data_IF_475774265413
#
_entry.id   IF_475774265413
#
_cell.length_a   1.000
_cell.length_b   1.000
_cell.length_c   1.000
_cell.angle_alpha   90.00
_cell.angle_beta   90.00
_cell.angle_gamma   90.00
#
_symmetry.space_group_name_H-M   'P 1'
#
loop_
_entity.id
_entity.type
_entity.pdbx_description
1 polymer ?
#
# COMPACT_ATOMS: atom_id res chain seq x y z
N UNK A 1 1.03 -2.93 29.39
CA UNK A 1 -0.75 -3.40 29.33
C UNK A 1 -1.28 -3.49 28.09
N UNK A 2 -0.41 -3.84 27.08
CA UNK A 2 -1.07 -3.87 25.76
C UNK A 2 -1.46 -5.22 25.51
N UNK A 3 -0.73 -6.44 26.59
CA UNK A 3 -1.15 -8.30 26.42
C UNK A 3 -2.66 -7.99 26.75
N UNK A 4 -3.10 -6.76 28.12
CA UNK A 4 -4.60 -6.94 28.42
C UNK A 4 -5.59 -6.91 27.74
N UNK A 5 -5.39 -5.92 26.47
CA UNK A 5 -6.49 -5.17 25.48
C UNK A 5 -6.62 -6.70 23.90
N UNK A 6 -5.43 -7.31 23.56
CA UNK A 6 -5.29 -7.65 22.77
C UNK A 6 -4.99 -9.45 22.64
N UNK A 7 -5.49 -9.88 21.91
CA UNK A 7 -4.86 -11.77 21.88
C UNK A 7 -4.04 -11.67 21.30
N UNK A 8 -2.33 -11.66 21.97
CA UNK A 8 -1.44 -11.79 21.32
C UNK A 8 -1.26 -13.25 20.86
N UNK A 9 -2.13 -14.03 21.10
CA UNK A 9 -1.63 -15.55 20.49
C UNK A 9 -1.70 -15.77 19.24
N UNK A 10 -3.00 -14.78 18.61
CA UNK A 10 -3.43 -14.43 17.39
C UNK A 10 -2.29 -14.04 16.30
N UNK A 11 -1.46 -14.64 15.60
CA UNK A 11 -0.20 -14.17 14.77
C UNK A 11 -1.13 -13.34 13.76
N UNK A 12 -2.61 -13.01 13.60
CA UNK A 12 -2.50 -12.04 13.12
C UNK A 12 -2.75 -10.82 13.64
N UNK A 13 -3.19 -11.08 14.75
CA UNK A 13 -3.22 -9.74 15.75
C UNK A 13 -1.69 -9.41 16.25
N UNK A 14 -0.59 -9.97 16.26
CA UNK A 14 0.53 -9.63 16.17
C UNK A 14 1.08 -8.91 15.06
N UNK A 15 0.81 -9.45 13.79
CA UNK A 15 0.97 -9.09 12.86
C UNK A 15 0.51 -7.39 12.17
N UNK A 16 -0.63 -7.28 12.50
CA UNK A 16 -1.19 -5.96 12.53
C UNK A 16 -0.96 -5.01 13.56
N UNK A 17 -0.85 -5.69 15.37
CA UNK A 17 0.55 -4.27 15.46
C UNK A 17 1.64 -4.47 15.43
N UNK A 18 2.42 -5.46 14.57
CA UNK A 18 3.68 -4.70 14.41
C UNK A 18 3.84 -4.06 12.78
N UNK A 19 2.84 -4.19 12.11
CA UNK A 19 2.94 -3.24 10.99
C UNK A 19 2.28 -1.87 11.51
N UNK A 20 1.06 -1.55 12.68
CA UNK A 20 0.99 -0.12 13.28
C UNK A 20 2.26 0.42 13.82
N UNK A 21 3.16 -0.24 14.13
CA UNK A 21 4.20 0.12 14.75
C UNK A 21 5.22 0.53 13.93
N UNK A 22 5.18 -0.16 12.86
CA UNK A 22 6.41 -0.07 12.00
C UNK A 22 5.83 1.61 10.87
N UNK A 23 4.32 1.70 10.99
CA UNK A 23 3.63 2.76 10.30
C UNK A 23 4.02 3.89 11.09
N UNK A 24 3.96 4.00 12.81
CA UNK A 24 4.27 4.91 13.12
C UNK A 24 5.47 5.34 13.20
N UNK A 25 6.39 4.63 12.95
CA UNK A 25 8.00 4.65 13.61
C UNK A 25 8.77 5.10 12.03
N UNK A 26 7.97 5.39 10.89
CA UNK A 26 8.03 5.31 9.78
C UNK A 26 7.17 6.44 8.85
N UNK A 27 6.33 7.60 9.34
CA UNK A 27 5.27 8.07 8.59
C UNK A 27 5.39 8.14 6.94
N UNK A 28 4.37 8.38 6.28
CA UNK A 28 4.48 8.48 5.16
C UNK A 28 4.01 10.28 4.86
N UNK A 29 4.55 10.68 3.79
CA UNK A 29 3.95 12.10 3.24
C UNK A 29 2.71 12.18 2.75
N UNK A 30 2.40 10.62 1.70
CA UNK A 30 1.66 10.52 0.32
C UNK A 30 0.50 9.74 1.37
N UNK A 31 0.61 8.71 2.30
CA UNK A 31 -0.71 8.30 2.74
C UNK A 31 -0.98 8.25 4.27
N UNK A 32 -1.94 8.39 5.14
CA UNK A 32 -1.98 8.20 6.79
C UNK A 32 -3.44 6.92 6.33
N UNK A 33 -2.93 5.99 7.95
CA UNK A 33 -3.87 5.12 8.21
C UNK A 33 -3.62 4.58 9.60
N UNK A 34 -4.67 4.67 10.40
CA UNK A 34 -5.04 4.41 11.55
C UNK A 34 -6.21 3.25 11.45
N UNK A 35 -5.73 2.34 12.26
CA UNK A 35 -7.05 1.27 13.20
C UNK A 35 -7.50 1.87 13.51
N UNK A 36 -9.23 1.53 14.12
CA UNK A 36 -10.24 2.00 14.81
C UNK A 36 -9.62 1.47 16.34
N UNK A 37 -10.36 1.86 17.15
CA UNK A 37 -9.52 1.69 18.57
C UNK A 37 -10.19 0.55 19.29
N UNK A 38 -11.35 0.06 18.85
CA UNK A 38 -12.41 -1.06 19.21
C UNK A 38 -11.96 -2.30 18.35
N UNK A 39 -11.77 -2.12 16.62
CA UNK A 39 -11.46 -3.35 16.30
C UNK A 39 -10.22 -3.23 15.31
N UNK A 40 -9.18 -3.33 15.84
CA UNK A 40 -8.01 -3.30 14.88
C UNK A 40 -7.82 -4.18 13.34
N UNK A 41 -8.79 -4.69 13.04
CA UNK A 41 -8.81 -5.21 11.87
C UNK A 41 -9.72 -4.53 10.96
N UNK A 42 -10.38 -3.43 11.03
CA UNK A 42 -10.92 -2.33 10.34
C UNK A 42 -9.88 -0.77 10.22
N UNK A 43 -9.43 -0.67 9.35
CA UNK A 43 -8.58 1.28 9.56
C UNK A 43 -9.23 1.70 8.66
N UNK A 44 -9.01 3.26 8.83
CA UNK A 44 -9.49 4.56 8.30
C UNK A 44 -8.11 4.76 7.39
N UNK A 45 -8.18 5.55 6.26
CA UNK A 45 -7.10 5.70 5.71
C UNK A 45 -7.35 6.64 4.77
N UNK A 46 -6.08 7.74 4.07
CA UNK A 46 -6.00 8.77 3.37
C UNK A 46 -4.81 9.22 2.28
N UNK A 47 -5.21 8.58 1.03
CA UNK A 47 -4.09 8.95 0.25
C UNK A 47 -3.71 10.25 -0.47
N UNK A 48 -2.98 10.62 -1.00
CA UNK A 48 -2.46 11.62 -1.66
C UNK A 48 -2.60 11.11 -3.20
N UNK A 49 -3.39 11.98 -3.79
CA UNK A 49 -3.23 11.95 -5.16
C UNK A 49 -2.26 11.50 -5.81
N UNK A 50 -1.60 10.82 -6.86
CA UNK A 50 -0.45 10.83 -7.59
C UNK A 50 0.01 12.04 -8.53
N UNK A 51 0.93 12.27 -8.38
CA UNK A 51 1.63 13.89 -9.05
C UNK A 51 1.86 13.55 -10.19
N UNK A 52 1.66 14.39 -11.59
CA UNK A 52 1.59 14.81 -12.82
C UNK A 52 -0.19 13.58 -13.01
N UNK A 53 -0.64 13.34 -12.66
CA UNK A 53 -2.36 12.87 -13.21
C UNK A 53 -3.03 13.50 -12.44
N UNK A 54 -4.54 13.93 -13.12
CA UNK A 54 -5.59 14.00 -12.97
C UNK A 54 -6.17 14.09 -11.79
N UNK A 55 -5.20 12.95 -10.64
CA UNK A 55 -5.78 13.16 -9.62
C UNK A 55 -4.75 13.66 -8.36
N UNK A 56 -4.07 14.20 -9.11
CA UNK A 56 -2.92 14.96 -8.32
C UNK A 56 -3.36 16.51 -7.33
N UNK A 57 -2.78 16.39 -5.93
CA UNK A 57 -3.39 17.49 -4.73
C UNK A 57 -4.78 17.20 -3.82
N UNK A 58 -5.24 15.87 -4.60
CA UNK A 58 -6.55 15.41 -3.92
C UNK A 58 -6.38 14.54 -3.05
N UNK A 59 -7.25 14.80 -2.00
CA UNK A 59 -7.12 13.66 -0.61
C UNK A 59 -7.99 12.73 -0.41
N UNK A 60 -8.26 11.45 -0.91
CA UNK A 60 -8.90 10.42 -1.45
C UNK A 60 -8.86 9.65 0.04
N UNK A 61 -9.90 9.76 0.97
CA UNK A 61 -10.33 8.77 2.63
C UNK A 61 -10.89 7.41 1.92
N UNK A 62 -10.76 6.64 2.42
CA UNK A 62 -11.08 4.74 2.20
C UNK A 62 -11.16 4.08 3.48
N UNK A 63 -11.28 2.60 3.41
CA UNK A 63 -11.33 2.48 4.45
C UNK A 63 -10.73 0.74 4.56
N UNK A 64 -10.24 0.02 5.20
CA UNK A 64 -9.55 -1.14 4.79
C UNK A 64 -9.94 -2.17 5.90
N UNK A 65 -10.25 -3.07 5.72
CA UNK A 65 -11.21 -4.09 5.86
C UNK A 65 -9.81 -5.44 6.02
N UNK A 66 -9.00 -6.01 7.42
CA UNK A 66 -8.64 -7.16 7.10
C UNK A 66 -8.83 -8.22 7.60
N UNK A 67 -9.27 -9.61 6.80
CA UNK A 67 -9.82 -10.53 7.42
C UNK A 67 -9.00 -11.38 8.51
N UNK A 68 -9.72 -12.21 9.29
CA UNK A 68 -9.74 -12.92 10.72
C UNK A 68 -7.51 -14.05 10.02
N UNK A 69 -7.85 -13.97 9.46
CA UNK A 69 -6.70 -15.05 8.50
C UNK A 69 -5.50 -14.03 7.74
N UNK A 70 -5.94 -12.50 8.05
CA UNK A 70 -4.80 -11.78 7.74
C UNK A 70 -2.66 -12.25 8.34
N UNK A 71 -1.82 -11.83 7.55
CA UNK A 71 -1.84 -11.33 6.33
C UNK A 71 -1.94 -13.00 5.23
N UNK A 72 -2.73 -14.09 5.43
CA UNK A 72 -2.59 -15.25 4.52
C UNK A 72 -3.63 -15.04 3.40
N UNK A 73 -4.72 -14.05 3.80
CA UNK A 73 -5.73 -13.81 3.16
C UNK A 73 -5.46 -12.29 2.91
N UNK A 74 -5.75 -11.48 1.75
CA UNK A 74 -5.50 -9.85 1.08
C UNK A 74 -6.48 -9.50 2.11
N UNK A 75 -6.06 -8.05 2.49
CA UNK A 75 -7.23 -7.08 2.81
C UNK A 75 -8.32 -6.83 1.80
N UNK A 76 -9.20 -6.23 1.99
CA UNK A 76 -9.97 -5.78 1.06
C UNK A 76 -10.23 -3.99 1.23
N UNK A 77 -10.80 -3.16 0.46
CA UNK A 77 -10.66 -1.82 0.39
C UNK A 77 -11.62 -1.16 -0.51
N UNK A 78 -11.89 0.07 0.14
CA UNK A 78 -13.51 0.82 -0.24
C UNK A 78 -13.32 2.59 -0.07
N UNK A 79 -13.28 3.16 -1.38
CA UNK A 79 -12.52 4.70 -1.19
C UNK A 79 -14.22 4.80 -0.70
N UNK A 80 -13.96 6.26 0.02
CA UNK A 80 -14.87 7.01 0.53
C UNK A 80 -15.59 8.60 -0.26
N UNK A 81 -14.25 9.27 -0.21
CA UNK A 81 -14.19 10.25 -1.08
C UNK A 81 -14.52 9.94 -3.15
N UNK A 82 -15.25 10.82 -3.35
CA UNK A 82 -15.40 10.40 -5.04
C UNK A 82 -14.17 11.38 -5.43
N UNK A 83 -13.72 10.34 -6.43
CA UNK A 83 -12.26 10.15 -7.14
C UNK A 83 -12.64 10.07 -8.41
N UNK A 84 -13.82 9.79 -9.23
CA UNK A 84 -14.07 9.30 -10.68
C UNK A 84 -13.20 8.41 -11.39
N UNK A 85 -12.41 7.55 -10.24
CA UNK A 85 -11.60 6.10 -10.79
C UNK A 85 -12.37 4.83 -10.09
N UNK A 86 -12.85 5.07 -9.12
CA UNK A 86 -13.41 4.06 -7.85
C UNK A 86 -14.60 5.11 -7.66
N UNK A 87 -15.87 3.97 -7.98
CA UNK A 87 -17.32 3.86 -7.31
C UNK A 87 -17.04 3.99 -5.76
N UNK A 88 -17.61 4.71 -4.99
CA UNK A 88 -17.41 5.09 -3.31
C UNK A 88 -18.27 4.02 -2.77
N UNK A 89 -17.94 3.74 -1.28
CA UNK A 89 -18.54 2.65 -0.98
C UNK A 89 -18.22 1.17 -1.51
N UNK A 90 -17.57 1.00 -2.56
CA UNK A 90 -17.62 -0.90 -3.13
C UNK A 90 -16.02 -1.19 -2.95
N UNK A 91 -16.21 -2.45 -3.02
CA UNK A 91 -14.94 -3.07 -2.82
C UNK A 91 -14.18 -2.89 -4.15
N UNK A 92 -12.61 -2.38 -4.17
CA UNK A 92 -11.93 -2.91 -4.91
C UNK A 92 -11.46 -3.35 -5.68
N UNK A 93 -11.57 -4.05 -6.72
CA UNK A 93 -10.75 -5.48 -7.85
C UNK A 93 -9.41 -4.75 -8.21
N UNK A 94 -8.24 -4.83 -7.23
CA UNK A 94 -7.18 -5.04 -7.28
C UNK A 94 -6.12 -6.29 -7.41
N UNK A 95 -5.23 -6.80 -8.14
CA UNK A 95 -4.10 -7.78 -7.67
C UNK A 95 -3.88 -7.71 -6.44
N UNK A 96 -3.51 -6.78 -6.24
CA UNK A 96 -3.39 -6.97 -4.40
C UNK A 96 -4.95 -6.54 -3.60
N UNK A 97 -5.88 -7.05 -3.56
CA UNK A 97 -7.72 -6.78 -3.15
C UNK A 97 -7.65 -8.42 -2.79
N UNK A 98 -8.89 -8.72 -1.66
CA UNK A 98 -8.94 -9.83 -1.76
C UNK A 98 -9.97 -10.75 -3.18
N UNK A 99 -10.16 -9.83 -4.47
CA UNK A 99 -10.62 -10.10 -5.73
C UNK A 99 -9.70 -11.40 -6.20
N UNK A 100 -8.74 -11.39 -5.77
CA UNK A 100 -7.27 -11.95 -6.65
C UNK A 100 -6.31 -12.31 -5.48
N UNK A 101 -6.86 -13.38 -5.06
CA UNK A 101 -6.39 -14.09 -3.42
C UNK A 101 -4.57 -14.93 -4.24
N UNK A 102 -5.19 -15.04 -5.43
CA UNK A 102 -3.72 -15.70 -5.64
C UNK A 102 -2.54 -14.59 -6.13
N UNK A 103 -2.65 -13.72 -6.22
CA UNK A 103 -1.58 -12.64 -6.55
C UNK A 103 -1.06 -11.99 -5.18
N UNK A 104 -1.88 -12.23 -4.44
CA UNK A 104 -1.40 -11.58 -2.75
C UNK A 104 -0.27 -12.53 -2.10
N UNK A 105 0.63 -11.76 -2.05
CA UNK A 105 1.48 -12.31 -1.03
C UNK A 105 1.38 -11.58 0.38
N UNK A 106 1.44 -12.64 1.49
CA UNK A 106 1.64 -12.54 2.82
C UNK A 106 2.93 -12.02 3.53
N UNK A 107 3.89 -11.62 2.71
CA UNK A 107 5.16 -10.60 2.79
C UNK A 107 4.51 -8.89 2.60
N UNK A 108 3.60 -8.76 1.88
CA UNK A 108 2.80 -7.49 1.41
C UNK A 108 2.44 -6.88 2.91
N UNK A 109 2.34 -5.92 3.60
CA UNK A 109 1.87 -5.02 4.32
C UNK A 109 0.15 -4.05 3.81
N UNK A 110 -0.08 -3.30 5.16
CA UNK A 110 -0.98 -2.62 4.81
C UNK A 110 -0.19 -1.25 3.98
N UNK A 111 0.90 -1.20 4.33
CA UNK A 111 1.48 0.10 3.71
C UNK A 111 2.01 -0.40 2.27
N UNK A 112 2.48 -1.69 1.91
CA UNK A 112 2.60 -1.63 0.44
C UNK A 112 1.37 -1.76 -0.56
N UNK A 113 0.16 -2.03 0.12
CA UNK A 113 -0.91 -2.24 -0.14
C UNK A 113 -1.52 -0.57 -0.63
N UNK A 114 -1.33 0.32 0.40
CA UNK A 114 -1.73 1.74 0.03
C UNK A 114 -0.88 2.52 -0.97
N UNK A 115 0.56 2.03 -0.86
CA UNK A 115 1.67 2.31 -2.36
C UNK A 115 1.44 2.13 -3.56
N UNK A 116 0.86 0.38 -3.47
CA UNK A 116 -0.04 0.17 -4.71
C UNK A 116 -1.36 0.98 -5.49
N UNK A 117 -2.25 1.02 -4.16
CA UNK A 117 -3.14 1.82 -4.40
C UNK A 117 -3.22 3.10 -5.26
N UNK A 118 -1.97 3.80 -4.62
CA UNK A 118 -1.94 5.10 -5.15
C UNK A 118 -1.32 4.52 -6.81
N UNK A 119 0.10 3.90 -6.97
CA UNK A 119 0.12 3.65 -8.32
C UNK A 119 -1.00 3.14 -8.84
N UNK A 120 -1.92 2.89 -8.53
CA UNK A 120 -3.09 2.00 -9.88
C UNK A 120 -3.84 3.18 -9.98
N UNK A 121 -4.12 4.27 -9.33
CA UNK A 121 -5.18 5.45 -9.40
C UNK A 121 -5.06 5.99 -11.00
N UNK A 122 -3.96 6.10 -11.47
CA UNK A 122 -4.05 6.72 -13.10
C UNK A 122 -4.20 5.54 -13.82
N UNK A 123 -4.24 4.50 -13.59
CA UNK A 123 -4.59 3.21 -14.52
C UNK A 123 -5.76 3.61 -15.39
N UNK A 124 -5.74 2.70 -16.54
CA UNK A 124 -6.96 2.79 -17.14
C UNK A 124 -8.54 1.30 -16.36
N UNK A 125 -9.45 2.58 -16.34
CA UNK A 125 -10.41 1.43 -15.52
C UNK A 125 -10.38 -0.10 -16.38
N UNK A 126 -10.36 -0.19 -17.46
CA UNK A 126 -10.83 -1.56 -18.03
C UNK A 126 -11.59 -2.27 -18.03
N UNK A 127 -13.02 -1.61 -17.68
CA UNK A 127 -14.39 -2.31 -17.38
C UNK A 127 -14.39 -3.05 -15.87
N UNK A 128 -13.36 -3.22 -15.24
CA UNK A 128 -13.45 -3.58 -13.61
C UNK A 128 -14.20 -2.94 -12.76
N UNK A 129 -14.97 -4.23 -12.46
CA UNK A 129 -16.24 -4.04 -11.52
C UNK A 129 -16.11 -3.17 -10.16
N UNK A 130 -16.99 -1.84 -10.65
CA UNK A 130 -16.74 -0.66 -9.25
C UNK A 130 -15.70 0.16 -9.56
N UNK A 131 -15.10 0.16 -11.09
CA UNK A 131 -14.39 1.09 -12.09
C UNK A 131 -15.33 2.23 -12.52
N UNK A 132 -15.11 3.43 -12.52
CA UNK A 132 -15.58 4.40 -13.20
C UNK A 132 -14.82 5.48 -14.13
N UNK A 133 -15.22 5.80 -15.45
CA UNK A 133 -14.21 6.30 -16.52
C UNK A 133 -14.81 7.94 -16.58
N UNK A 134 -14.49 8.60 -15.58
CA UNK A 134 -14.86 10.31 -15.48
C UNK A 134 -13.55 10.96 -16.27
N UNK A 135 -13.76 11.81 -17.27
CA UNK A 135 -12.99 12.56 -17.67
C UNK A 135 -12.05 13.36 -16.81
N UNK A 136 -11.29 13.65 -17.51
CA UNK A 136 -9.94 14.13 -16.51
C UNK A 136 -9.94 15.47 -16.09
N UNK A 137 -10.52 16.00 -16.58
CA UNK A 137 -11.03 17.44 -16.31
C UNK A 137 -12.12 17.38 -14.81
N UNK A 138 -12.93 16.80 -14.82
CA UNK A 138 -14.06 16.17 -14.02
C UNK A 138 -13.08 15.18 -12.65
N UNK A 139 -11.98 14.46 -12.50
CA UNK A 139 -11.38 14.27 -11.87
C UNK A 139 -10.24 15.12 -11.05
N UNK A 140 -10.12 16.14 -11.77
CA UNK A 140 -9.67 17.24 -11.26
C UNK A 140 -10.12 18.03 -10.57
N UNK A 141 -11.56 18.35 -10.89
CA UNK A 141 -12.54 18.87 -10.13
C UNK A 141 -12.61 17.86 -8.54
N UNK A 142 -13.01 16.40 -8.67
CA UNK A 142 -12.83 15.76 -7.56
C UNK A 142 -11.92 15.93 -6.72
N UNK A 143 -10.56 16.17 -7.46
CA UNK A 143 -9.06 16.39 -6.31
C UNK A 143 -9.11 17.33 -5.90
N UNK A 144 -9.71 18.43 -6.37
CA UNK A 144 -9.96 19.90 -5.95
C UNK A 144 -10.58 19.77 -4.71
N UNK A 145 -11.93 19.47 -4.58
CA UNK A 145 -12.89 18.89 -4.00
C UNK A 145 -12.52 18.05 -2.21
N UNK A 146 -12.45 17.38 -2.77
CA UNK A 146 -11.70 16.24 -2.03
C UNK A 146 -11.07 16.63 -0.70
N UNK A 147 -10.32 18.29 -0.92
CA UNK A 147 -9.42 19.02 0.35
C UNK A 147 -10.23 19.59 0.96
N UNK A 148 -11.60 20.11 0.96
CA UNK A 148 -12.48 21.12 1.33
C UNK A 148 -13.16 20.56 2.41
N UNK A 149 -13.42 19.37 2.88
CA UNK A 149 -13.78 18.50 3.73
C UNK A 149 -13.62 16.49 4.02
N UNK A 150 -13.43 16.29 4.85
CA UNK A 150 -13.54 14.89 5.03
C UNK A 150 -14.32 14.35 4.22
N UNK A 151 -15.11 13.04 4.29
CA UNK A 151 -15.97 11.82 3.88
C UNK A 151 -17.00 12.20 5.20
N UNK A 152 -17.97 12.38 5.29
CA UNK A 152 -18.90 11.64 6.31
C UNK A 152 -19.13 10.61 6.42
N UNK A 153 -18.84 9.23 7.31
CA UNK A 153 -18.93 7.96 7.38
C UNK A 153 -18.78 7.21 9.35
N UNK A 154 -20.01 6.65 9.24
CA UNK A 154 -20.11 5.54 10.52
C UNK A 154 -20.04 6.17 11.36
N UNK A 155 -19.57 6.08 12.89
CA UNK A 155 -19.85 6.22 13.99
C UNK A 155 -18.77 7.44 14.63
N UNK A 156 -19.33 8.42 15.56
CA UNK A 156 -18.51 9.32 15.85
C UNK A 156 -16.64 9.21 16.29
N UNK A 157 -16.94 7.78 16.56
CA UNK A 157 -15.51 7.61 17.13
C UNK A 157 -14.68 7.57 15.83
N UNK A 158 -15.59 6.65 14.78
CA UNK A 158 -14.62 6.67 13.54
C UNK A 158 -14.58 7.92 12.63
N UNK A 159 -15.79 8.62 12.80
CA UNK A 159 -15.54 10.39 12.44
C UNK A 159 -14.43 10.91 12.67
N UNK A 160 -14.16 11.36 14.14
CA UNK A 160 -12.68 11.67 14.61
C UNK A 160 -11.47 11.11 14.06
N UNK A 161 -11.26 10.20 13.92
CA UNK A 161 -10.22 9.38 12.97
C UNK A 161 -10.24 10.07 11.69
N UNK A 162 -10.88 10.06 10.98
CA UNK A 162 -10.95 10.07 9.48
C UNK A 162 -10.76 11.76 9.64
N UNK A 163 -11.31 12.40 10.26
CA UNK A 163 -10.93 13.87 10.73
C UNK A 163 -9.44 14.42 10.79
N UNK A 164 -8.97 13.43 11.65
CA UNK A 164 -7.64 13.30 12.09
C UNK A 164 -6.57 13.30 11.29
N UNK A 165 -7.08 12.22 10.07
CA UNK A 165 -6.67 11.69 9.13
C UNK A 165 -6.48 12.68 8.03
N UNK A 166 -7.10 13.27 8.32
CA UNK A 166 -7.67 14.13 7.06
C UNK A 166 -6.48 15.65 7.14
N UNK A 167 -6.70 16.03 8.79
CA UNK A 167 -5.79 17.26 8.79
C UNK A 167 -4.43 17.06 8.97
N UNK A 168 -4.07 15.63 8.85
CA UNK A 168 -2.28 15.36 8.81
C UNK A 168 -2.42 15.58 7.59
N UNK A 169 -3.36 14.93 6.03
CA UNK A 169 -2.73 14.41 5.29
C UNK A 169 -2.60 16.50 4.52
N UNK A 170 -3.94 17.01 4.92
CA UNK A 170 -3.65 18.85 4.74
C UNK A 170 -2.51 19.10 5.00
N UNK A 171 -1.39 19.02 6.28
CA UNK A 171 -0.50 19.39 6.55
C UNK A 171 1.04 18.86 5.91
N UNK A 172 0.58 17.92 5.10
CA UNK A 172 1.50 17.23 4.46
C UNK A 172 1.39 17.72 2.94
N UNK A 173 0.73 17.97 2.30
CA UNK A 173 0.08 17.99 1.41
C UNK A 173 0.54 19.79 0.94
N UNK A 174 0.97 20.05 -0.62
CA UNK A 174 1.34 21.11 -0.86
C UNK A 174 0.29 22.25 -1.16
N UNK A 175 -0.07 23.25 -1.81
CA UNK A 175 -0.86 24.31 -1.67
C UNK A 175 -1.31 23.88 -3.12
N UNK A 176 -2.55 23.87 -3.52
CA UNK A 176 -3.17 23.49 -4.81
C UNK A 176 -2.72 24.19 -6.20
N UNK A 177 -2.47 23.73 -6.86
CA UNK A 177 -2.03 24.39 -8.56
C UNK A 177 -3.39 24.95 -8.83
N UNK A 178 -3.31 26.09 -8.71
CA UNK A 178 -4.61 27.03 -9.05
C UNK A 178 -4.26 26.93 -10.65
N UNK A 179 -5.86 26.48 -11.20
CA UNK A 179 -6.26 26.28 -12.72
C UNK A 179 -6.29 27.95 -12.98
N UNK A 180 -5.35 28.16 -14.34
CA UNK A 180 -6.12 29.70 -14.77
C UNK A 180 -7.08 30.22 -14.49
N UNK A 181 -7.77 30.52 -13.71
CA UNK A 181 -8.94 31.48 -14.24
C UNK A 181 -8.99 32.12 -15.07
N UNK A 182 -9.76 32.04 -16.25
CA UNK A 182 -10.34 32.74 -17.59
C UNK A 182 -10.62 34.06 -17.00
N UNK A 183 -9.91 35.12 -17.42
CA UNK A 183 -10.20 36.29 -16.83
C UNK A 183 -11.96 36.77 -16.80
N UNK A 184 -12.39 36.84 -15.86
CA UNK A 184 -13.33 37.58 -15.62
C UNK A 184 -13.97 38.84 -16.27
N UNK A 185 -14.41 38.55 -17.73
CA UNK A 185 -15.32 39.72 -18.10
C UNK A 185 -16.67 39.88 -17.68
N UNK A 186 -16.83 40.94 -16.20
CA UNK A 186 -18.06 41.28 -16.24
C UNK A 186 -18.10 42.42 -17.14
N UNK A 187 -19.60 42.32 -17.95
CA UNK A 187 -20.21 42.98 -18.12
C UNK A 187 -21.30 42.73 -19.14
N UNK A 188 -22.83 42.31 -18.75
CA UNK A 188 -23.64 42.03 -20.16
C UNK A 188 -25.01 41.50 -19.77
N UNK A 189 -25.87 42.26 -18.85
CA UNK A 189 -27.37 42.05 -18.35
C UNK A 189 -27.94 41.47 -19.40
N UNK A 190 -28.69 40.32 -19.64
CA UNK A 190 -30.23 40.04 -20.39
C UNK A 190 -30.14 38.82 -21.56
N UNK A 191 -31.00 37.90 -20.91
CA UNK A 191 -31.70 37.58 -21.99
C UNK A 191 -31.74 35.39 -22.13
N UNK A 192 -32.20 34.68 -21.42
CA UNK A 192 -32.37 33.57 -21.98
C UNK A 192 -33.39 33.62 -24.08
N UNK A 193 -33.05 32.38 -24.55
CA UNK A 193 -33.66 31.88 -25.01
C UNK A 193 -33.97 30.57 -24.69
N UNK A 194 -35.41 30.16 -24.45
CA UNK A 194 -35.47 29.07 -24.87
C UNK A 194 -36.10 28.76 -25.87
N UNK A 195 -35.99 27.18 -26.74
CA UNK A 195 -36.41 27.04 -27.70
C UNK A 195 -36.42 25.49 -28.16
N UNK A 196 -37.92 24.96 -27.54
CA UNK A 196 -38.45 23.52 -28.17
C UNK A 196 -38.57 23.57 -29.53
N UNK A 197 -38.04 22.25 -30.18
CA UNK A 197 -38.30 21.44 -31.29
C UNK A 197 -37.78 22.59 -32.44
N UNK A 198 -36.96 21.44 -33.34
CA UNK A 198 -37.41 20.17 -34.68
C UNK A 198 -36.56 19.72 -34.98
N UNK A 199 -37.26 18.42 -35.62
CA UNK A 199 -36.46 16.90 -35.64
C UNK A 199 -35.83 16.78 -37.11
N UNK A 200 -34.91 15.85 -37.17
CA UNK A 200 -34.78 15.35 -38.94
C UNK A 200 -33.74 16.02 -39.29
N UNK A 201 -32.17 15.67 -39.07
CA UNK A 201 -31.92 15.43 -40.67
C UNK A 201 -30.80 13.76 -40.47
N UNK A 202 -31.12 12.90 -41.24
CA UNK A 202 -30.73 11.51 -41.56
C UNK A 202 -29.54 11.75 -42.27
N UNK A 203 -28.29 10.92 -42.18
CA UNK A 203 -27.68 10.39 -43.04
C UNK A 203 -26.06 10.77 -43.13
N UNK A 204 -25.41 10.26 -42.46
CA UNK A 204 -24.24 9.45 -43.35
C UNK A 204 -23.35 8.60 -42.60
N UNK A 205 -23.51 6.97 -42.94
CA UNK A 205 -22.73 6.18 -42.84
C UNK A 205 -21.78 6.19 -43.44
N UNK A 206 -20.61 5.63 -42.49
CA UNK A 206 -19.13 5.09 -43.24
C UNK A 206 -18.29 4.23 -42.33
N UNK A 207 -18.21 2.88 -42.50
CA UNK A 207 -18.08 1.86 -41.74
C UNK A 207 -16.24 1.33 -42.44
N UNK A 208 -15.66 0.27 -41.92
CA UNK A 208 -15.04 -0.05 -41.92
C UNK A 208 -13.16 0.41 -42.36
N UNK A 209 -12.22 -0.05 -41.73
CA UNK A 209 -11.72 -1.47 -41.08
C UNK A 209 -10.54 -1.39 -40.33
N UNK A 210 -10.15 -2.55 -40.01
CA UNK A 210 -9.05 -2.48 -38.63
C UNK A 210 -7.47 -3.10 -39.16
N UNK A 211 -6.73 -2.89 -38.53
CA UNK A 211 -5.28 -3.43 -38.42
C UNK A 211 -4.12 -2.72 -37.97
N UNK A 212 -3.41 -2.68 -36.68
CA UNK A 212 -1.92 -2.88 -36.81
C UNK A 212 -1.79 -3.31 -35.43
N UNK A 213 -0.59 -4.21 -34.82
CA UNK A 213 -0.18 -4.68 -34.03
C UNK A 213 0.77 -4.03 -33.74
N UNK A 214 1.40 -2.98 -32.59
CA UNK A 214 2.85 -3.11 -32.34
C UNK A 214 2.92 -2.72 -30.75
N UNK A 215 3.82 -4.02 -30.58
CA UNK A 215 4.38 -4.35 -29.75
C UNK A 215 5.76 -3.59 -29.09
N UNK A 216 5.38 -2.62 -27.73
CA UNK A 216 5.84 -1.90 -27.40
C UNK A 216 6.79 -2.13 -25.91
N UNK A 217 8.65 -2.45 -25.87
CA UNK A 217 9.66 -2.60 -25.59
C UNK A 217 9.42 -1.45 -24.49
N UNK A 218 9.46 -2.41 -23.45
CA UNK A 218 9.62 -1.54 -22.06
C UNK A 218 10.85 -1.06 -21.60
N UNK A 219 11.41 -0.21 -21.43
CA UNK A 219 13.36 -0.02 -21.36
C UNK A 219 13.08 1.08 -19.83
N UNK A 220 13.54 0.49 -18.82
CA UNK A 220 13.46 0.85 -17.23
C UNK A 220 14.61 1.44 -17.11
N UNK A 221 14.14 2.82 -16.71
CA UNK A 221 15.26 3.48 -16.36
C UNK A 221 15.09 4.09 -14.67
N UNK A 222 16.07 3.91 -14.09
CA UNK A 222 16.21 3.95 -12.62
C UNK A 222 16.42 5.37 -12.19
N UNK A 223 15.67 5.94 -11.38
CA UNK A 223 16.37 7.36 -11.03
C UNK A 223 16.91 6.79 -9.56
N UNK A 224 18.17 7.48 -9.17
CA UNK A 224 18.69 7.74 -8.14
C UNK A 224 18.10 9.05 -7.32
N UNK A 225 17.63 8.64 -6.02
CA UNK A 225 16.83 9.71 -4.99
C UNK A 225 18.30 9.78 -3.83
N UNK A 226 18.95 11.08 -3.57
CA UNK A 226 19.72 11.48 -2.55
C UNK A 226 19.20 12.05 -1.36
N UNK A 227 19.70 11.30 -0.49
CA UNK A 227 18.84 11.71 0.87
C UNK A 227 19.82 12.86 1.56
N UNK A 228 19.40 14.72 1.94
CA UNK A 228 19.66 15.24 3.11
C UNK A 228 18.75 16.13 3.44
N UNK A 229 17.91 15.14 4.74
CA UNK A 229 17.22 16.42 5.38
C UNK A 229 16.97 16.33 7.40
N UNK A 230 18.10 16.70 7.85
CA UNK A 230 17.69 16.22 9.69
C UNK A 230 16.23 15.92 9.87
N UNK A 231 16.11 15.55 11.31
CA UNK A 231 14.61 15.33 11.73
C UNK A 231 14.02 16.27 12.13
N UNK A 232 12.74 16.70 11.84
CA UNK A 232 12.17 17.70 12.38
C UNK A 232 11.21 16.64 13.30
N UNK A 233 11.42 17.20 14.56
CA UNK A 233 10.46 16.42 15.51
C UNK A 233 9.28 17.19 15.58
N UNK A 234 7.81 16.32 15.60
CA UNK A 234 6.40 16.65 15.85
C UNK A 234 6.27 15.74 16.85
N UNK A 235 5.76 16.19 18.09
CA UNK A 235 5.29 15.83 19.22
C UNK A 235 3.78 15.30 18.91
N UNK A 236 3.17 13.72 19.42
CA UNK A 236 1.94 13.64 19.54
C UNK A 236 1.55 13.35 21.35
N UNK A 237 0.64 13.91 21.27
CA UNK A 237 -0.16 13.93 22.42
C UNK A 237 -0.99 12.71 22.77
N UNK A 238 -0.56 11.58 22.82
CA UNK A 238 -1.28 10.26 23.03
C UNK A 238 -0.69 9.96 24.80
N UNK A 239 -1.29 9.75 25.19
CA UNK A 239 -0.80 9.24 26.87
C UNK A 239 -0.29 7.96 26.91
N UNK A 240 0.72 7.75 26.74
CA UNK A 240 1.96 6.97 27.67
C UNK A 240 2.79 7.56 28.73
N UNK A 241 2.51 7.86 29.76
CA UNK A 241 3.86 8.27 30.89
C UNK A 241 4.35 7.21 31.33
N UNK A 242 5.33 6.68 30.56
CA UNK A 242 6.71 6.23 31.12
C UNK A 242 7.56 6.82 31.76
N UNK A 243 7.54 7.54 33.15
CA UNK A 243 8.26 7.85 34.26
C UNK A 243 9.40 7.11 34.69
N UNK A 244 10.79 7.17 34.17
CA UNK A 244 11.76 6.25 34.98
C UNK A 244 12.91 8.01 35.54
N UNK A 245 12.62 8.06 36.49
CA UNK A 245 13.52 8.98 37.13
C UNK A 245 14.85 8.49 37.09
N UNK A 246 15.81 9.61 36.78
CA UNK A 246 17.55 9.45 36.98
C UNK A 246 17.71 9.95 37.64
N UNK A 247 18.31 9.79 38.99
CA UNK A 247 19.19 10.89 39.78
C UNK A 247 20.57 11.37 39.45
N UNK A 248 20.90 12.45 39.11
CA UNK A 248 22.09 13.24 38.86
C UNK A 248 23.60 12.25 39.35
N UNK A 249 24.59 12.17 38.54
CA UNK A 249 26.12 13.51 38.91
C UNK A 249 27.00 13.36 37.76
N UNK A 250 27.28 14.70 37.70
CA UNK A 250 28.69 14.85 37.21
C UNK A 250 29.73 14.33 36.40
N UNK A 251 30.32 14.81 35.96
CA UNK A 251 32.00 14.63 35.25
C UNK A 251 32.90 13.69 35.85
N UNK A 252 34.07 13.03 34.40
CA UNK A 252 34.98 12.85 34.77
C UNK A 252 35.50 11.50 35.73
N UNK A 253 35.89 10.73 34.93
CA UNK A 253 37.35 10.39 34.88
C UNK A 253 37.65 8.54 33.75
N UNK A 254 38.65 8.83 33.12
CA UNK A 254 38.85 8.04 31.86
C UNK A 254 39.79 6.69 32.42
N UNK A 255 38.49 5.09 32.46
CA UNK A 255 39.52 4.14 32.58
C UNK A 255 39.41 3.32 31.56
N UNK A 256 40.44 3.14 30.86
CA UNK A 256 40.83 2.15 29.63
C UNK A 256 40.28 1.17 29.74
N UNK A 257 39.75 0.30 28.67
CA UNK A 257 39.26 -1.20 28.02
C UNK A 257 39.54 -1.48 27.00
N UNK A 258 40.27 -2.91 26.54
CA UNK A 258 40.70 -2.79 25.45
C UNK A 258 39.63 -3.49 24.45
N UNK A 259 40.46 -3.33 23.18
CA UNK A 259 39.64 -3.60 22.02
C UNK A 259 39.54 -4.85 21.83
N UNK A 260 37.63 -4.87 21.88
CA UNK A 260 37.30 -6.27 21.27
C UNK A 260 37.46 -6.46 19.61
N UNK A 261 38.12 -7.06 19.37
CA UNK A 261 38.17 -8.06 18.23
C UNK A 261 37.41 -8.94 17.83
N UNK A 262 36.82 -8.57 16.98
CA UNK A 262 35.22 -9.25 16.05
C UNK A 262 35.80 -10.66 15.71
N UNK A 263 35.22 -11.62 16.42
CA UNK A 263 35.41 -13.07 16.01
C UNK A 263 34.84 -13.33 15.03
N UNK A 264 34.77 -13.76 13.44
CA UNK A 264 34.64 -14.38 12.14
C UNK A 264 34.39 -15.40 13.01
N UNK A 265 33.18 -16.30 12.85
CA UNK A 265 32.08 -17.55 13.03
C UNK A 265 33.34 -18.57 12.43
N UNK A 266 33.65 -19.61 12.91
CA UNK A 266 34.21 -20.62 12.14
C UNK A 266 33.29 -21.19 10.76
N UNK A 267 33.77 -20.93 9.67
CA UNK A 267 33.90 -21.72 8.39
C UNK A 267 33.71 -22.88 8.39
N UNK A 268 34.61 -23.88 9.34
CA UNK A 268 35.00 -25.06 9.44
C UNK A 268 33.83 -25.74 9.94
N UNK A 269 32.87 -25.17 10.79
CA UNK A 269 31.85 -25.99 11.15
C UNK A 269 30.72 -26.72 9.69
N UNK A 270 30.78 -25.32 8.78
CA UNK A 270 29.63 -25.51 7.91
C UNK A 270 30.60 -26.44 6.55
N UNK A 271 31.88 -26.39 6.64
CA UNK A 271 32.40 -27.00 5.53
C UNK A 271 32.41 -28.72 6.14
N UNK A 272 32.27 -29.08 7.11
CA UNK A 272 32.09 -30.42 7.42
C UNK A 272 30.70 -30.83 7.32
N UNK A 273 30.16 -29.85 7.88
CA UNK A 273 28.39 -30.08 7.71
C UNK A 273 28.44 -30.61 5.65
N UNK A 274 29.14 -29.57 5.16
CA UNK A 274 28.70 -29.76 3.26
C UNK A 274 29.25 -31.39 2.89
N UNK A 275 30.64 -31.69 3.74
CA UNK A 275 31.35 -32.93 3.17
C UNK A 275 30.31 -34.21 3.75
N UNK A 276 30.01 -34.21 4.85
CA UNK A 276 28.96 -34.70 5.75
C UNK A 276 28.02 -35.38 4.57
N UNK A 277 27.05 -33.79 4.10
CA UNK A 277 26.22 -34.30 3.16
C UNK A 277 26.55 -34.85 1.50
N UNK A 278 27.41 -34.67 1.05
CA UNK A 278 28.12 -35.65 0.13
C UNK A 278 28.34 -36.67 0.38
N UNK A 279 28.72 -37.15 1.52
CA UNK A 279 29.06 -38.71 1.93
C UNK A 279 27.99 -39.51 1.75
N UNK A 280 27.17 -38.63 2.33
CA UNK A 280 25.37 -39.67 2.61
C UNK A 280 25.06 -39.76 1.23
N UNK A 281 24.96 -38.89 0.32
CA UNK A 281 24.37 -38.71 -1.08
C UNK A 281 25.37 -39.78 -1.46
N UNK A 282 26.49 -39.69 -2.04
CA UNK A 282 27.48 -40.80 -2.62
C UNK A 282 27.27 -42.17 -2.51
N UNK A 283 27.05 -42.39 -0.32
CA UNK A 283 26.62 -43.93 -0.18
C UNK A 283 25.34 -44.45 -0.47
N UNK A 284 24.20 -43.03 -0.74
CA UNK A 284 22.70 -43.50 -1.13
C UNK A 284 23.15 -44.14 -2.88
N UNK A 285 23.58 -43.19 -3.14
CA UNK A 285 24.05 -43.61 -4.58
C UNK A 285 24.59 -44.83 -5.07
N UNK A 286 25.43 -45.14 -4.25
CA UNK A 286 26.05 -46.93 -4.52
C UNK A 286 25.12 -47.71 -3.94
N UNK A 287 24.49 -47.47 -2.87
CA UNK A 287 23.33 -48.80 -2.26
C UNK A 287 22.41 -48.70 -3.56
N UNK A 288 21.89 -47.45 -4.02
CA UNK A 288 21.03 -47.48 -4.99
C UNK A 288 21.60 -48.24 -6.26
N UNK A 289 23.24 -48.28 -6.39
CA UNK A 289 23.68 -48.85 -7.71
C UNK A 289 23.61 -50.22 -7.48
N UNK A 290 24.42 -50.84 -5.99
CA UNK A 290 24.16 -51.47 -5.92
C UNK A 290 22.89 -53.09 -5.96
N UNK A 291 22.05 -52.21 -5.18
CA UNK A 291 20.93 -52.55 -5.37
C UNK A 291 19.95 -52.86 -6.69
N UNK A 292 20.22 -52.25 -7.78
CA UNK A 292 20.30 -52.21 -9.14
C UNK A 292 21.31 -52.88 -9.97
N UNK A 293 22.49 -53.28 -9.80
CA UNK A 293 23.09 -54.60 -9.95
C UNK A 293 23.00 -55.72 -9.90
N UNK A 294 22.20 -55.44 -8.19
CA UNK A 294 21.96 -57.03 -7.45
C UNK A 294 20.83 -58.01 -7.90
N UNK A 295 20.26 -58.12 -9.52
CA UNK A 295 18.76 -58.78 -9.56
C UNK A 295 18.98 -59.37 -10.83
N UNK A 296 19.81 -59.90 -10.82
CA UNK A 296 19.90 -61.21 -12.23
C UNK A 296 20.64 -62.42 -12.09
N UNK A 297 19.96 -63.41 -11.66
CA UNK A 297 20.73 -64.61 -11.52
C UNK A 297 20.75 -65.69 -10.46
N UNK A 298 19.41 -65.97 -9.77
CA UNK A 298 18.46 -67.16 -8.81
C UNK A 298 17.27 -67.34 -9.69
N UNK A 299 17.05 -68.21 -10.31
CA UNK A 299 15.69 -69.06 -10.95
C UNK A 299 15.85 -69.35 -11.82
N UNK A 300 15.82 -70.85 -12.47
CA UNK A 300 15.90 -71.97 -13.70
C UNK A 300 16.77 -72.41 -13.51
N UNK A 301 16.34 -73.90 -13.18
CA UNK A 301 15.68 -74.61 -13.11
C UNK A 301 16.04 -75.62 -12.45
N UNK A 302 14.49 -76.78 -12.34
CA UNK A 302 14.87 -78.79 -12.42
C UNK A 302 15.98 -79.23 -13.03
#
# INVERSE_FOLDING_TARGET
>A
MAEEKYNLKNPAVKRILQELKEMQSNPSDDFMSLPLEDNIFEWQFAISGPRETEFEGGIYHGRIQLPAEYPFKPPSFMLLSPNGRFETQTNICLSISNHHPEHWQPSWSVRTALVALIAFMPTNPDGALGSLDYKKEERRALAIKSREAAPKFGTTERQKLIDEIHEYMLSKSPPIPQIPTPPNNAEGEGSEPNLQNADNIAGEIVEANPGEEQRFVEDVHELHVNADAGPVRVSFSAGLRLTRRVPGAELSEQSQRPDQVVRKPDDRLFTWAAIGLAFAILVLVLKKFLKSNGYVGYMGGL
#
